data_IF_805291735903
#
_entry.id   IF_805291735903
#
_cell.length_a   1.000
_cell.length_b   1.000
_cell.length_c   1.000
_cell.angle_alpha   90.00
_cell.angle_beta   90.00
_cell.angle_gamma   90.00
#
_symmetry.space_group_name_H-M   'P 1'
#
loop_
_entity.id
_entity.type
_entity.pdbx_description
1 polymer ?
#
# COMPACT_ATOMS: atom_id res chain seq x y z
N UNK A 1 -53.31 -18.97 -47.59
CA UNK A 1 -52.68 -18.05 -47.59
C UNK A 1 -52.07 -18.66 -46.23
N UNK A 2 -50.74 -18.24 -46.21
CA UNK A 2 -49.75 -18.90 -45.01
C UNK A 2 -49.97 -17.85 -43.47
N UNK A 3 -50.72 -18.24 -42.36
CA UNK A 3 -51.59 -17.05 -41.21
C UNK A 3 -49.85 -17.05 -40.98
N UNK A 4 -49.10 -15.41 -41.03
CA UNK A 4 -48.55 -14.85 -40.30
C UNK A 4 -48.58 -15.04 -39.00
N UNK A 5 -47.24 -16.32 -38.40
CA UNK A 5 -46.51 -15.75 -36.78
C UNK A 5 -46.51 -14.50 -36.12
N UNK A 6 -46.91 -14.48 -35.17
CA UNK A 6 -46.18 -13.35 -34.68
C UNK A 6 -45.61 -13.63 -33.64
N UNK A 7 -44.52 -13.02 -33.22
CA UNK A 7 -43.31 -12.92 -32.25
C UNK A 7 -43.27 -11.93 -31.36
N UNK A 8 -43.36 -11.91 -30.17
CA UNK A 8 -42.97 -10.64 -29.21
C UNK A 8 -41.39 -9.77 -29.67
N UNK A 9 -41.88 -8.91 -29.28
CA UNK A 9 -40.07 -8.14 -29.37
C UNK A 9 -39.00 -8.52 -27.97
N UNK A 10 -39.62 -9.34 -26.93
CA UNK A 10 -39.04 -9.95 -26.27
C UNK A 10 -38.26 -11.45 -26.26
N UNK A 11 -39.23 -11.96 -27.01
CA UNK A 11 -38.83 -13.41 -27.30
C UNK A 11 -37.86 -13.67 -28.39
N UNK A 12 -37.83 -12.19 -29.66
CA UNK A 12 -36.94 -12.18 -30.55
C UNK A 12 -35.50 -11.87 -29.93
N UNK A 13 -35.67 -10.55 -28.70
CA UNK A 13 -34.12 -10.49 -28.06
C UNK A 13 -33.78 -11.66 -27.30
N UNK A 14 -34.14 -12.51 -26.66
CA UNK A 14 -34.07 -13.93 -26.14
C UNK A 14 -33.36 -14.82 -27.05
N UNK A 15 -33.93 -14.91 -28.18
CA UNK A 15 -33.76 -16.03 -29.66
C UNK A 15 -32.34 -15.17 -29.66
N UNK A 16 -31.95 -14.07 -29.96
CA UNK A 16 -30.73 -13.52 -30.31
C UNK A 16 -29.89 -13.47 -29.51
N UNK A 17 -30.14 -13.16 -28.37
CA UNK A 17 -28.74 -13.40 -27.53
C UNK A 17 -28.28 -14.21 -26.99
N UNK A 18 -29.31 -15.21 -27.09
CA UNK A 18 -28.83 -16.68 -26.71
C UNK A 18 -27.84 -17.29 -27.96
N UNK A 19 -28.02 -17.02 -29.01
CA UNK A 19 -27.23 -16.68 -30.15
C UNK A 19 -25.91 -16.19 -30.05
N UNK A 20 -26.20 -15.17 -30.08
CA UNK A 20 -24.92 -13.99 -29.84
C UNK A 20 -23.62 -14.45 -28.69
N UNK A 21 -24.36 -14.71 -27.32
CA UNK A 21 -23.64 -15.50 -26.01
C UNK A 21 -23.40 -16.38 -26.50
N UNK A 22 -23.89 -17.43 -27.69
CA UNK A 22 -23.21 -18.93 -28.24
C UNK A 22 -23.50 -19.99 -27.01
N UNK A 23 -24.93 -19.71 -26.35
CA UNK A 23 -25.73 -20.45 -25.74
C UNK A 23 -26.61 -21.29 -26.90
N UNK A 24 -26.76 -20.91 -28.20
CA UNK A 24 -27.64 -21.64 -29.11
C UNK A 24 -26.82 -21.32 -30.28
N UNK A 25 -27.52 -22.11 -31.31
CA UNK A 25 -26.81 -21.75 -32.94
C UNK A 25 -28.24 -21.83 -33.25
N UNK A 26 -28.25 -20.99 -34.31
CA UNK A 26 -29.15 -20.67 -35.38
C UNK A 26 -29.74 -21.54 -35.91
N UNK A 27 -29.02 -22.89 -36.26
CA UNK A 27 -29.81 -24.00 -36.49
C UNK A 27 -30.59 -24.81 -35.66
N UNK A 28 -30.37 -24.96 -34.02
CA UNK A 28 -30.78 -25.30 -33.64
C UNK A 28 -32.29 -24.50 -33.20
N UNK A 29 -32.23 -23.28 -32.77
CA UNK A 29 -33.04 -22.43 -32.99
C UNK A 29 -34.46 -22.61 -33.89
N UNK A 30 -33.69 -22.72 -35.02
CA UNK A 30 -34.58 -22.96 -36.38
C UNK A 30 -35.28 -24.59 -36.15
N UNK A 31 -34.79 -25.31 -35.82
CA UNK A 31 -35.53 -26.76 -35.24
C UNK A 31 -36.55 -26.63 -34.37
N UNK A 32 -36.20 -26.15 -33.48
CA UNK A 32 -36.98 -25.96 -32.07
C UNK A 32 -38.14 -25.39 -32.18
N UNK A 33 -37.88 -24.02 -32.68
CA UNK A 33 -38.96 -22.93 -32.45
C UNK A 33 -39.79 -22.62 -34.08
N UNK A 34 -39.17 -23.71 -35.15
CA UNK A 34 -39.46 -23.39 -36.87
C UNK A 34 -39.72 -21.99 -37.07
N UNK A 35 -38.49 -21.62 -36.73
CA UNK A 35 -37.95 -20.38 -37.06
C UNK A 35 -37.63 -20.10 -38.59
N UNK A 36 -37.86 -19.72 -39.77
CA UNK A 36 -36.60 -19.81 -40.69
C UNK A 36 -35.66 -19.57 -40.32
N UNK A 37 -34.52 -19.71 -40.61
CA UNK A 37 -32.98 -19.12 -41.21
C UNK A 37 -32.81 -17.69 -41.32
N UNK A 38 -33.56 -17.44 -42.47
CA UNK A 38 -33.87 -16.04 -42.99
C UNK A 38 -34.32 -15.20 -42.00
N UNK A 39 -35.44 -15.32 -41.03
CA UNK A 39 -35.76 -14.52 -39.81
C UNK A 39 -34.95 -14.35 -39.25
N UNK A 40 -34.14 -15.50 -38.25
CA UNK A 40 -33.46 -15.33 -37.18
C UNK A 40 -32.05 -14.57 -38.15
N UNK A 41 -31.57 -14.34 -39.34
CA UNK A 41 -30.44 -13.21 -39.83
C UNK A 41 -30.95 -12.08 -39.68
N UNK A 42 -32.14 -11.32 -40.22
CA UNK A 42 -32.83 -10.65 -40.14
C UNK A 42 -32.82 -9.79 -38.74
N UNK A 43 -33.58 -10.99 -37.51
CA UNK A 43 -33.17 -10.72 -36.07
C UNK A 43 -31.88 -10.32 -35.26
N UNK A 44 -30.88 -10.50 -35.69
CA UNK A 44 -29.48 -10.65 -35.56
C UNK A 44 -29.51 -9.16 -36.16
N UNK A 45 -29.98 -8.77 -37.48
CA UNK A 45 -29.35 -7.23 -38.10
C UNK A 45 -30.18 -6.34 -37.38
N UNK A 46 -31.46 -6.75 -37.15
CA UNK A 46 -32.49 -5.42 -35.87
C UNK A 46 -31.57 -5.87 -34.67
N UNK A 47 -31.32 -6.33 -34.16
CA UNK A 47 -30.18 -6.60 -32.78
C UNK A 47 -28.82 -6.19 -32.74
N UNK A 48 -28.16 -6.18 -33.57
CA UNK A 48 -27.10 -5.36 -33.97
C UNK A 48 -27.31 -3.52 -33.98
N UNK A 49 -28.15 -3.27 -34.74
CA UNK A 49 -28.35 -2.04 -34.49
C UNK A 49 -29.63 -1.15 -33.82
N UNK A 50 -29.99 -2.14 -32.64
CA UNK A 50 -30.42 -1.75 -31.72
C UNK A 50 -31.92 -1.33 -31.62
N UNK A 51 -32.40 -1.98 -32.87
CA UNK A 51 -34.00 -1.64 -32.71
C UNK A 51 -34.69 -2.83 -32.31
N UNK A 52 -34.45 -3.76 -30.89
CA UNK A 52 -35.14 -4.33 -29.88
C UNK A 52 -35.76 -3.71 -28.86
N UNK A 53 -34.58 -2.47 -28.33
CA UNK A 53 -35.03 -1.57 -27.25
C UNK A 53 -35.47 -0.34 -27.43
N UNK A 54 -36.62 -0.24 -28.41
CA UNK A 54 -37.77 0.71 -28.88
C UNK A 54 -38.67 0.65 -28.37
N UNK A 55 -38.47 0.13 -26.51
CA UNK A 55 -39.58 0.34 -26.19
C UNK A 55 -39.17 0.45 -24.39
N UNK A 56 -37.86 0.51 -23.99
CA UNK A 56 -37.29 1.39 -23.04
C UNK A 56 -38.19 2.72 -22.79
N UNK A 57 -39.44 2.91 -22.00
CA UNK A 57 -40.53 3.92 -21.63
C UNK A 57 -39.10 5.33 -21.34
N UNK A 58 -39.43 6.28 -22.11
CA UNK A 58 -38.00 7.34 -21.41
C UNK A 58 -38.34 7.99 -19.73
N UNK A 59 -39.19 7.19 -18.97
CA UNK A 59 -38.75 7.47 -17.63
C UNK A 59 -38.01 6.50 -17.33
N UNK A 60 -38.07 5.39 -17.96
CA UNK A 60 -37.01 4.63 -17.22
C UNK A 60 -35.50 4.71 -17.81
N UNK A 61 -35.21 5.16 -18.79
CA UNK A 61 -33.98 6.21 -19.03
C UNK A 61 -33.25 7.15 -18.14
N UNK A 62 -34.85 7.70 -17.85
CA UNK A 62 -34.41 9.04 -17.34
C UNK A 62 -34.09 8.66 -15.38
N UNK A 63 -34.96 7.60 -15.13
CA UNK A 63 -34.81 6.99 -13.55
C UNK A 63 -33.66 6.87 -13.70
N UNK A 64 -32.80 5.90 -14.68
CA UNK A 64 -31.38 5.57 -14.54
C UNK A 64 -30.14 6.32 -14.62
N UNK A 65 -30.60 7.45 -15.46
CA UNK A 65 -29.12 8.77 -15.32
C UNK A 65 -29.71 9.49 -13.81
N UNK A 66 -30.13 9.73 -13.95
CA UNK A 66 -30.40 10.18 -11.94
C UNK A 66 -29.97 9.54 -11.15
N UNK A 67 -29.44 8.06 -11.11
CA UNK A 67 -29.26 7.17 -10.37
C UNK A 67 -27.53 7.16 -10.69
N UNK A 68 -27.23 7.03 -11.73
CA UNK A 68 -26.09 7.13 -12.05
C UNK A 68 -25.17 8.69 -11.89
N UNK A 69 -25.57 9.81 -12.18
CA UNK A 69 -25.64 11.42 -11.11
C UNK A 69 -25.51 10.98 -9.86
N UNK A 70 -26.23 10.11 -9.32
CA UNK A 70 -26.23 9.57 -7.88
C UNK A 70 -24.96 9.56 -7.42
N UNK A 71 -24.95 8.16 -8.09
CA UNK A 71 -23.08 7.43 -7.93
C UNK A 71 -22.06 8.03 -8.20
N UNK A 72 -22.43 8.81 -8.99
CA UNK A 72 -21.03 9.79 -9.15
C UNK A 72 -20.93 11.12 -8.38
N UNK A 73 -21.80 11.18 -7.54
CA UNK A 73 -21.80 12.24 -6.57
C UNK A 73 -21.21 11.70 -5.10
N UNK A 74 -21.83 9.89 -5.05
CA UNK A 74 -21.16 9.50 -3.89
C UNK A 74 -19.86 8.89 -3.98
N UNK A 75 -19.82 8.68 -5.37
CA UNK A 75 -18.01 8.36 -5.43
C UNK A 75 -16.75 9.61 -5.24
N UNK A 76 -17.89 10.50 -5.55
CA UNK A 76 -16.90 11.81 -4.84
C UNK A 76 -16.70 12.50 -3.51
N UNK A 77 -17.68 12.12 -2.94
CA UNK A 77 -17.61 12.01 -1.88
C UNK A 77 -16.43 11.04 -0.89
N UNK A 78 -16.96 9.99 -1.23
CA UNK A 78 -16.03 8.78 -0.19
C UNK A 78 -14.75 9.43 -0.83
N UNK A 79 -14.42 9.54 -2.23
CA UNK A 79 -12.47 9.99 -2.59
C UNK A 79 -12.49 11.17 -1.83
N UNK A 80 -13.07 12.20 -1.30
CA UNK A 80 -12.89 13.52 0.02
C UNK A 80 -12.26 12.44 1.23
N UNK A 81 -13.41 11.52 1.85
CA UNK A 81 -13.42 11.65 2.75
C UNK A 81 -12.40 10.25 2.95
N UNK A 82 -11.76 9.26 2.17
CA UNK A 82 -10.38 8.91 2.32
C UNK A 82 -9.44 9.65 2.04
N UNK A 83 -9.53 10.95 1.78
CA UNK A 83 -8.03 11.65 1.68
C UNK A 83 -7.90 12.51 2.66
N UNK A 84 -9.10 12.74 3.91
CA UNK A 84 -9.08 13.51 4.87
C UNK A 84 -8.59 11.96 6.09
N UNK A 85 -9.62 10.97 5.71
CA UNK A 85 -8.79 10.12 6.72
C UNK A 85 -7.13 9.52 6.10
N UNK A 86 -6.68 9.82 5.41
CA UNK A 86 -5.04 9.40 5.35
C UNK A 86 -4.42 10.99 6.04
N UNK A 87 -4.85 11.67 5.88
CA UNK A 87 -4.35 13.37 6.40
C UNK A 87 -4.59 13.16 7.97
N UNK A 88 -6.17 12.59 8.73
CA UNK A 88 -5.82 12.41 10.18
C UNK A 88 -4.97 11.41 10.51
N UNK A 89 -5.11 9.85 9.75
CA UNK A 89 -4.25 9.23 10.36
C UNK A 89 -2.45 9.83 10.19
N UNK A 90 -2.24 10.62 8.77
CA UNK A 90 -0.26 11.02 9.33
C UNK A 90 -0.61 12.21 10.65
N UNK A 91 -1.20 12.83 10.54
CA UNK A 91 -1.33 13.80 11.63
C UNK A 91 -1.18 13.13 13.02
N UNK A 92 -2.54 12.08 13.30
CA UNK A 92 -1.80 11.13 14.68
C UNK A 92 -0.60 10.50 14.75
N UNK A 93 -0.28 10.05 13.38
CA UNK A 93 1.78 9.72 13.72
C UNK A 93 1.82 10.50 14.07
N UNK A 94 2.33 11.96 13.64
CA UNK A 94 3.29 13.03 14.07
C UNK A 94 3.19 13.04 15.30
N UNK A 95 1.57 13.47 15.58
CA UNK A 95 1.20 13.95 17.49
C UNK A 95 1.71 12.53 17.97
N UNK A 96 1.66 11.18 17.59
CA UNK A 96 2.46 10.02 18.20
C UNK A 96 3.99 10.67 18.76
N UNK A 97 4.58 10.91 17.72
CA UNK A 97 6.38 11.31 17.79
C UNK A 97 5.91 12.44 18.58
N UNK A 98 5.53 13.56 18.85
CA UNK A 98 5.45 14.64 19.74
C UNK A 98 5.08 14.49 20.94
N UNK A 99 4.24 13.65 21.71
CA UNK A 99 4.03 13.35 22.98
C UNK A 99 4.64 12.11 23.22
N UNK A 100 5.45 11.94 22.28
CA UNK A 100 6.50 10.79 23.21
C UNK A 100 7.91 11.43 23.27
N UNK A 101 8.37 11.39 24.44
CA UNK A 101 9.88 11.77 25.24
C UNK A 101 10.52 10.06 25.26
N UNK A 102 12.10 10.45 24.96
CA UNK A 102 13.03 9.40 24.82
C UNK A 102 13.85 9.45 26.16
N UNK A 103 14.39 8.80 27.17
CA UNK A 103 15.27 9.40 28.06
C UNK A 103 16.13 8.26 28.09
N UNK A 104 17.38 8.35 27.91
CA UNK A 104 18.51 7.16 28.26
C UNK A 104 18.89 6.73 29.76
N UNK A 105 18.88 5.72 30.56
CA UNK A 105 18.51 5.76 31.69
C UNK A 105 20.03 5.34 32.23
N UNK A 106 19.87 5.23 33.47
CA UNK A 106 21.64 5.17 34.32
C UNK A 106 22.44 3.98 33.97
N UNK A 107 21.54 2.92 33.23
CA UNK A 107 21.92 1.25 32.65
C UNK A 107 22.04 1.61 31.03
N UNK A 108 21.54 2.54 30.58
CA UNK A 108 21.89 2.78 29.05
C UNK A 108 20.85 2.31 28.34
N UNK A 109 19.81 1.95 28.70
CA UNK A 109 18.78 1.25 27.80
C UNK A 109 18.00 1.83 27.02
N UNK A 110 17.05 1.99 25.95
CA UNK A 110 16.30 2.30 25.03
C UNK A 110 14.93 2.62 26.17
N UNK A 111 14.25 3.87 26.36
CA UNK A 111 12.73 3.96 26.89
C UNK A 111 11.81 4.74 26.27
N UNK A 112 11.15 4.44 26.44
CA UNK A 112 9.83 5.28 25.36
C UNK A 112 8.83 5.22 26.58
N UNK A 113 8.37 6.47 26.66
CA UNK A 113 7.56 7.25 27.83
C UNK A 113 6.89 8.34 27.00
N UNK A 114 5.38 8.32 27.23
CA UNK A 114 4.47 9.79 27.29
C UNK A 114 5.79 11.14 27.33
N UNK A 115 5.23 12.37 27.03
CA UNK A 115 5.98 13.63 27.28
C UNK A 115 5.93 14.15 28.76
N UNK A 116 5.01 13.63 29.44
CA UNK A 116 4.52 14.04 30.65
C UNK A 116 5.67 12.69 32.05
N UNK A 117 6.18 11.81 30.73
CA UNK A 117 6.66 11.20 31.86
C UNK A 117 5.62 9.64 32.22
N UNK A 118 4.63 9.36 31.87
CA UNK A 118 4.56 8.78 32.34
C UNK A 118 4.32 7.25 31.01
N UNK A 119 3.76 5.93 31.57
CA UNK A 119 4.00 5.19 30.16
C UNK A 119 4.82 4.23 29.91
N UNK A 120 6.45 4.41 30.67
CA UNK A 120 7.69 3.99 30.58
C UNK A 120 7.79 2.29 30.25
N UNK A 121 8.23 2.22 28.95
CA UNK A 121 8.65 1.06 28.25
C UNK A 121 9.63 0.76 27.94
N UNK A 122 10.57 -0.34 28.31
CA UNK A 122 11.70 -0.54 28.02
C UNK A 122 12.02 -1.49 26.92
N UNK A 123 12.64 -0.83 25.40
CA UNK A 123 12.35 -1.05 23.99
C UNK A 123 13.74 -2.66 24.07
N UNK A 124 14.90 -1.99 24.80
CA UNK A 124 15.84 -2.37 24.66
C UNK A 124 16.32 -3.80 25.60
N UNK A 125 15.60 -3.97 26.37
CA UNK A 125 15.72 -4.85 27.74
C UNK A 125 16.87 -5.69 27.89
N UNK A 126 18.17 -5.47 27.65
CA UNK A 126 19.50 -6.45 27.84
C UNK A 126 20.61 -5.66 28.69
N UNK A 127 21.88 -6.25 28.95
CA UNK A 127 22.53 -5.53 30.30
C UNK A 127 23.63 -4.53 29.48
N UNK A 128 23.74 -4.56 27.87
CA UNK A 128 24.78 -3.99 27.42
C UNK A 128 23.79 -2.72 27.26
N UNK A 129 25.68 -1.44 26.94
CA UNK A 129 25.00 0.02 26.44
C UNK A 129 24.38 -0.07 25.52
N UNK A 130 23.10 0.57 25.26
CA UNK A 130 22.57 1.56 24.06
C UNK A 130 22.27 2.29 24.10
N UNK A 131 22.67 3.29 23.33
CA UNK A 131 22.51 4.19 22.93
C UNK A 131 22.33 4.99 21.48
N UNK A 132 22.48 6.87 21.52
CA UNK A 132 22.38 7.93 20.18
C UNK A 132 21.25 7.07 19.46
N UNK A 133 20.44 7.05 19.89
CA UNK A 133 18.91 6.55 18.66
C UNK A 133 18.44 7.60 18.03
N UNK A 134 18.16 7.44 16.72
CA UNK A 134 17.20 7.99 15.70
C UNK A 134 16.46 6.99 15.59
N UNK A 135 15.41 8.31 15.01
CA UNK A 135 13.72 7.78 13.98
C UNK A 135 14.02 7.90 12.65
N UNK A 136 13.66 6.58 12.42
CA UNK A 136 13.63 6.90 10.97
C UNK A 136 12.45 7.76 11.11
N UNK A 137 12.12 8.50 9.45
CA UNK A 137 11.54 9.67 8.96
C UNK A 137 10.01 9.32 9.08
N UNK A 138 9.41 8.38 9.09
CA UNK A 138 8.01 7.89 9.21
C UNK A 138 7.65 7.52 10.09
N UNK A 139 8.66 7.43 11.43
CA UNK A 139 8.49 7.13 13.05
C UNK A 139 8.33 5.73 13.28
N UNK A 140 8.33 4.57 12.05
CA UNK A 140 8.31 3.18 11.96
C UNK A 140 9.30 2.25 12.78
N UNK A 141 10.71 2.75 12.45
CA UNK A 141 11.98 2.35 12.86
C UNK A 141 12.75 3.25 13.76
N UNK A 142 14.10 2.86 14.84
CA UNK A 142 14.87 3.28 15.53
C UNK A 142 15.56 3.13 14.96
N UNK A 143 17.10 3.75 14.71
CA UNK A 143 18.24 3.23 14.53
C UNK A 143 19.22 3.39 16.02
N UNK A 144 20.14 2.28 16.15
CA UNK A 144 20.66 2.71 17.86
C UNK A 144 22.17 1.86 17.86
N UNK A 145 23.04 2.34 18.37
CA UNK A 145 24.30 1.75 19.22
C UNK A 145 23.92 0.92 20.10
N UNK A 146 24.97 -0.33 19.79
CA UNK A 146 24.55 -1.50 21.06
C UNK A 146 26.03 -2.05 21.50
N UNK A 147 26.53 -1.98 22.16
CA UNK A 147 27.96 -2.91 22.83
C UNK A 147 27.31 -4.71 23.51
N UNK A 148 26.42 -4.70 22.41
CA UNK A 148 25.89 -6.37 23.14
C UNK A 148 26.71 -7.56 22.66
N UNK A 149 27.87 -6.72 21.64
CA UNK A 149 28.44 -8.21 20.38
C UNK A 149 30.09 -7.62 20.97
N UNK A 150 29.97 -6.65 21.95
CA UNK A 150 31.96 -6.94 22.69
C UNK A 150 32.01 -5.42 22.46
N UNK A 151 31.84 -5.08 20.93
CA UNK A 151 32.19 -3.80 20.27
C UNK A 151 30.90 -2.84 20.31
N UNK A 152 30.83 -1.39 19.76
CA UNK A 152 29.88 -0.73 19.09
C UNK A 152 29.30 -1.21 18.05
N UNK A 153 27.80 -1.34 17.26
CA UNK A 153 27.77 -1.85 16.40
C UNK A 153 25.97 -1.41 15.98
N UNK A 154 26.14 -1.02 14.84
CA UNK A 154 24.53 -0.25 14.70
C UNK A 154 23.77 -1.55 14.88
N UNK A 155 22.84 -0.91 15.33
CA UNK A 155 21.11 -2.06 15.38
C UNK A 155 19.86 -1.09 15.07
N UNK A 156 19.40 -1.65 14.24
CA UNK A 156 17.43 -0.93 14.18
C UNK A 156 16.27 -2.24 14.76
N UNK A 157 15.46 -1.33 15.07
CA UNK A 157 14.27 -2.40 15.46
C UNK A 157 13.18 -1.30 14.90
N UNK A 158 11.99 -2.11 15.23
CA UNK A 158 10.64 -1.58 14.86
C UNK A 158 10.16 -0.35 16.22
N UNK A 159 9.51 0.31 15.84
CA UNK A 159 9.29 1.38 17.24
C UNK A 159 8.74 1.39 18.45
N UNK A 160 7.68 -0.06 18.59
CA UNK A 160 7.62 -0.49 19.72
C UNK A 160 8.84 -1.76 20.31
N UNK A 161 9.84 -1.66 19.77
CA UNK A 161 11.17 -2.40 20.33
C UNK A 161 11.43 -3.78 19.82
N UNK A 162 10.63 -4.13 18.33
CA UNK A 162 10.47 -5.12 18.22
C UNK A 162 11.40 -5.53 17.13
N UNK A 163 11.61 -6.79 16.71
CA UNK A 163 12.52 -6.76 15.42
C UNK A 163 13.86 -6.42 15.69
N UNK A 164 14.41 -6.58 16.80
CA UNK A 164 16.10 -5.72 16.78
C UNK A 164 16.83 -6.45 15.71
N UNK A 165 17.38 -5.94 14.87
CA UNK A 165 18.46 -6.48 14.21
C UNK A 165 20.14 -5.96 14.21
N UNK A 166 20.67 -6.69 14.26
CA UNK A 166 22.27 -6.33 13.73
C UNK A 166 22.51 -5.52 12.37
N UNK A 167 22.83 -4.35 12.09
CA UNK A 167 23.26 -4.11 10.77
C UNK A 167 24.81 -3.86 10.68
N UNK A 168 25.40 -3.59 11.77
CA UNK A 168 27.00 -3.80 11.13
C UNK A 168 27.46 -5.17 12.01
N UNK A 169 29.37 -5.47 11.48
CA UNK A 169 29.55 -6.46 12.38
C UNK A 169 30.81 -7.14 11.68
N UNK A 170 31.76 -6.20 12.64
CA UNK A 170 33.23 -5.96 12.33
C UNK A 170 34.00 -6.04 14.00
N UNK A 171 35.36 -5.37 13.48
CA UNK A 171 36.57 -5.21 14.77
C UNK A 171 36.37 -4.16 15.46
N UNK A 172 36.06 -2.74 14.62
CA UNK A 172 35.77 -1.52 14.55
C UNK A 172 34.52 -0.97 15.36
N UNK A 173 34.95 0.23 16.23
CA UNK A 173 33.25 0.28 16.80
C UNK A 173 32.79 1.11 15.11
N UNK A 174 30.93 1.39 15.66
CA UNK A 174 30.78 1.55 14.83
C UNK A 174 29.41 2.10 15.55
N UNK A 175 29.37 3.64 15.66
CA UNK A 175 28.98 4.75 16.63
C UNK A 175 27.51 5.74 16.04
N UNK A 176 27.11 6.26 16.57
CA UNK A 176 25.93 7.29 15.79
C UNK A 176 25.37 7.22 14.92
N UNK A 177 24.24 6.36 14.80
CA UNK A 177 24.09 6.26 13.40
C UNK A 177 22.74 7.39 13.40
N UNK A 178 22.75 8.20 12.23
CA UNK A 178 21.60 9.13 11.56
C UNK A 178 20.91 8.58 10.31
N UNK A 179 19.83 8.23 10.34
CA UNK A 179 18.87 8.14 9.16
C UNK A 179 18.84 9.44 8.12
N UNK A 180 18.93 8.91 6.90
CA UNK A 180 18.57 10.08 5.86
C UNK A 180 17.25 10.70 5.89
N UNK A 181 17.25 11.85 5.70
CA UNK A 181 15.73 12.40 5.46
C UNK A 181 14.88 11.62 4.90
N UNK A 182 14.74 10.87 3.83
CA UNK A 182 14.29 9.84 2.50
C UNK A 182 13.88 8.59 3.38
N UNK A 183 14.68 8.33 4.61
CA UNK A 183 14.61 7.05 5.14
C UNK A 183 15.27 5.58 4.49
N UNK A 184 16.00 5.80 3.02
CA UNK A 184 16.25 5.32 2.60
C UNK A 184 17.85 4.09 3.03
N UNK A 185 18.77 5.39 3.25
CA UNK A 185 19.68 5.50 3.90
C UNK A 185 19.97 5.44 5.72
N UNK A 186 21.44 5.11 6.16
CA UNK A 186 21.85 5.17 7.56
C UNK A 186 23.20 5.69 7.43
N UNK A 187 23.80 6.65 7.71
CA UNK A 187 24.65 7.25 7.69
C UNK A 187 25.38 6.59 9.57
N UNK A 188 26.72 6.22 9.91
CA UNK A 188 26.81 6.07 11.14
C UNK A 188 28.79 6.96 11.24
N UNK A 189 29.82 6.69 12.56
CA UNK A 189 30.72 6.56 12.25
C UNK A 189 31.53 5.31 12.35
N UNK A 190 32.28 5.01 11.64
CA UNK A 190 33.24 4.16 11.65
C UNK A 190 34.68 4.08 12.32
N UNK A 191 34.97 3.53 13.64
CA UNK A 191 36.35 4.09 14.23
C UNK A 191 37.24 2.49 14.50
N UNK A 192 37.85 3.28 13.37
CA UNK A 192 39.01 1.69 13.96
C UNK A 192 40.63 2.66 14.42
N UNK A 193 40.71 1.79 15.44
CA UNK A 193 41.89 2.30 16.25
C UNK A 193 42.11 3.68 16.28
N UNK A 194 41.46 4.95 16.44
CA UNK A 194 41.58 6.15 16.23
C UNK A 194 41.70 6.76 14.74
N UNK A 195 41.28 6.15 13.96
CA UNK A 195 40.97 6.14 12.72
C UNK A 195 39.24 6.36 12.23
N UNK A 196 38.87 7.86 12.28
CA UNK A 196 37.17 7.81 12.43
C UNK A 196 36.98 8.14 10.73
N UNK A 197 35.80 7.44 10.17
CA UNK A 197 35.43 8.01 9.39
C UNK A 197 33.73 7.72 9.60
N UNK A 198 33.50 8.62 7.93
CA UNK A 198 31.95 8.22 7.85
C UNK A 198 31.42 7.12 6.92
N UNK A 199 30.56 6.49 7.72
CA UNK A 199 29.74 5.28 6.25
C UNK A 199 28.64 5.43 6.03
N UNK A 200 28.48 4.91 5.26
CA UNK A 200 26.68 4.52 4.79
C UNK A 200 26.52 3.71 4.51
N UNK A 201 25.38 2.97 4.91
CA UNK A 201 24.48 1.47 4.34
C UNK A 201 23.13 2.34 4.04
N UNK A 202 22.53 1.29 3.24
CA UNK A 202 20.97 0.87 3.29
C UNK A 202 20.29 0.18 4.74
N UNK A 203 19.17 0.38 4.89
CA UNK A 203 18.66 0.24 6.13
C UNK A 203 18.31 -1.21 6.70
N UNK A 204 18.38 -1.99 5.76
CA UNK A 204 18.64 -3.41 5.72
C UNK A 204 19.99 -3.88 6.11
N UNK A 205 21.14 -2.89 6.29
CA UNK A 205 22.65 -3.34 6.36
C UNK A 205 23.74 -3.27 4.44
N UNK A 206 22.76 -3.38 3.89
CA UNK A 206 23.76 -3.42 2.20
C UNK A 206 24.27 -2.29 1.71
N UNK A 207 25.04 -2.21 0.82
CA UNK A 207 25.61 -1.10 0.05
C UNK A 207 26.29 -0.76 1.22
N UNK A 208 27.24 -0.87 2.26
CA UNK A 208 27.97 -0.14 2.87
C UNK A 208 28.99 0.46 2.13
N UNK A 209 29.11 1.40 2.39
CA UNK A 209 30.07 2.85 1.51
C UNK A 209 30.73 3.38 2.83
N UNK A 210 32.11 3.93 2.40
CA UNK A 210 32.89 4.79 2.99
C UNK A 210 32.60 6.24 2.19
N UNK A 211 32.47 7.28 3.28
CA UNK A 211 31.85 8.76 2.12
C UNK A 211 33.46 9.82 2.34
N UNK A 212 34.16 9.57 3.33
CA UNK A 212 34.88 10.22 3.79
C UNK A 212 36.62 9.61 3.09
N UNK A 213 36.91 8.56 3.14
CA UNK A 213 37.75 7.98 3.05
C UNK A 213 38.96 8.26 3.00
N UNK A 214 39.48 8.73 4.58
CA UNK A 214 40.74 9.45 4.68
C UNK A 214 41.52 8.22 4.43
N UNK A 215 42.79 8.51 3.61
CA UNK A 215 44.06 7.59 4.05
C UNK A 215 44.41 7.45 5.15
N UNK A 216 44.51 6.73 6.28
CA UNK A 216 45.19 7.78 7.68
C UNK A 216 46.68 7.33 7.37
N UNK A 217 47.30 8.40 7.61
CA UNK A 217 48.73 8.50 7.82
C UNK A 217 49.17 8.18 8.79
N UNK A 218 49.56 6.68 8.96
CA UNK A 218 50.54 6.11 9.46
C UNK A 218 52.02 6.06 10.07
#
# INVERSE_FOLDING_TARGET
MRKRRSFSSEFKKEVVEAIVSGQATGAEISREYSISPVVISKWKKDYKAGKFFENANSTDIARLELKVRELERLVGELTMENRMLKKVRDLNSKKKKEDLSIITSRTWEIYVMNSDGSEKINLTNNPSYDQYLDWSPDGRKISFESTRDRNYEIYVMNADGSEQTRLTNNLADDCDPAWSPNGKKIAFLHSDFGNQEIYVMNTDGSGLKNLTNNPANS
#
